data_IF_028490277024
#
_entry.id   IF_028490277024
#
_cell.length_a   1.000
_cell.length_b   1.000
_cell.length_c   1.000
_cell.angle_alpha   90.00
_cell.angle_beta   90.00
_cell.angle_gamma   90.00
#
_symmetry.space_group_name_H-M   'P 1'
#
loop_
_entity.id
_entity.type
_entity.pdbx_description
1 polymer ?
#
# COMPACT_ATOMS: atom_id res chain seq x y z
N UNK A 1 1.93 -19.79 33.53
CA UNK A 1 0.27 -19.96 33.30
C UNK A 1 0.27 -20.93 32.12
N UNK A 2 0.39 -22.18 31.54
CA UNK A 2 0.21 -23.27 32.41
C UNK A 2 0.83 -24.62 32.16
N UNK A 3 1.09 -25.26 32.85
CA UNK A 3 2.10 -26.81 32.36
C UNK A 3 0.56 -27.58 32.81
N UNK A 4 0.17 -28.49 31.67
CA UNK A 4 -0.75 -29.57 31.91
C UNK A 4 0.12 -30.82 31.53
N UNK A 5 0.12 -31.52 32.92
CA UNK A 5 1.13 -32.80 33.07
C UNK A 5 -0.81 -33.23 33.23
N UNK A 6 -0.70 -34.18 31.78
CA UNK A 6 -1.97 -35.28 32.06
C UNK A 6 -1.02 -36.59 32.55
N UNK A 7 -1.88 -37.41 33.52
CA UNK A 7 -1.04 -38.47 34.32
C UNK A 7 -2.32 -39.31 33.47
N UNK A 8 -1.33 -40.55 32.80
CA UNK A 8 -2.18 -41.46 31.74
C UNK A 8 -2.06 -42.89 32.81
N UNK A 9 -3.51 -42.58 33.38
CA UNK A 9 -4.27 -43.32 34.48
C UNK A 9 -4.44 -44.95 33.60
N UNK A 10 -3.44 -46.15 33.82
CA UNK A 10 -4.09 -47.46 33.42
C UNK A 10 -5.27 -47.81 33.90
N UNK A 11 -6.06 -47.78 33.45
CA UNK A 11 -7.59 -49.07 33.92
C UNK A 11 -7.59 -49.98 33.66
N UNK A 12 -7.06 -51.33 34.28
CA UNK A 12 -7.03 -52.66 34.13
C UNK A 12 -8.60 -52.61 34.33
N UNK A 13 -9.18 -53.49 32.60
CA UNK A 13 -10.60 -54.02 32.70
C UNK A 13 -10.86 -54.78 31.88
N UNK A 14 -10.63 -55.96 32.71
CA UNK A 14 -11.10 -57.25 31.74
C UNK A 14 -11.02 -58.44 32.69
N UNK A 15 -12.00 -58.92 33.61
CA UNK A 15 -12.44 -59.91 33.39
C UNK A 15 -13.45 -60.87 32.40
N UNK A 16 -12.41 -61.81 31.51
CA UNK A 16 -13.17 -62.54 31.02
C UNK A 16 -13.82 -64.33 31.41
N UNK A 17 -15.17 -63.65 31.91
CA UNK A 17 -16.28 -65.02 31.80
C UNK A 17 -16.25 -65.98 30.70
N UNK A 18 -15.67 -67.05 31.01
CA UNK A 18 -15.43 -68.96 30.53
C UNK A 18 -17.45 -68.66 29.97
N UNK A 19 -17.76 -69.28 28.19
CA UNK A 19 -18.44 -70.31 27.90
C UNK A 19 -18.25 -70.40 26.83
N UNK A 20 -18.28 -71.33 26.05
CA UNK A 20 -18.83 -72.32 24.55
C UNK A 20 -18.25 -72.04 23.57
N UNK A 21 -17.47 -73.40 22.88
CA UNK A 21 -17.61 -74.14 21.88
C UNK A 21 -16.30 -73.53 21.02
N UNK A 22 -15.58 -74.59 20.08
CA UNK A 22 -15.24 -75.25 18.98
C UNK A 22 -14.60 -73.77 17.90
N UNK A 23 -13.53 -73.42 18.20
CA UNK A 23 -12.29 -73.77 17.31
C UNK A 23 -10.98 -73.30 17.53
N UNK A 24 -9.90 -73.67 18.43
CA UNK A 24 -8.71 -73.41 18.86
C UNK A 24 -7.58 -72.80 18.13
N UNK A 25 -8.30 -71.44 17.98
CA UNK A 25 -6.81 -71.03 17.34
C UNK A 25 -6.12 -70.17 18.80
N UNK A 26 -4.94 -71.03 19.25
CA UNK A 26 -4.59 -70.39 20.02
C UNK A 26 -3.39 -68.99 19.98
N UNK A 27 -4.27 -67.99 19.79
CA UNK A 27 -3.66 -67.02 19.96
C UNK A 27 -2.47 -66.84 21.03
N UNK A 28 -0.93 -66.88 20.73
CA UNK A 28 -0.05 -66.84 21.32
C UNK A 28 0.47 -64.96 22.32
N UNK A 29 1.21 -64.99 23.07
CA UNK A 29 1.53 -63.77 23.52
C UNK A 29 1.87 -62.42 22.47
N UNK A 30 2.83 -63.38 21.54
CA UNK A 30 4.14 -62.95 20.23
C UNK A 30 2.56 -62.28 19.47
N UNK A 31 1.29 -62.90 19.26
CA UNK A 31 0.41 -62.29 18.35
C UNK A 31 -0.56 -61.50 18.60
N UNK A 32 -0.66 -61.09 20.24
CA UNK A 32 -0.87 -60.17 20.97
C UNK A 32 -0.14 -58.94 21.06
N UNK A 33 1.30 -59.08 20.90
CA UNK A 33 2.28 -58.32 20.94
C UNK A 33 2.65 -57.70 19.83
N UNK A 34 2.49 -58.43 18.50
CA UNK A 34 2.57 -57.88 17.38
C UNK A 34 1.72 -57.07 16.75
N UNK A 35 -0.12 -57.25 17.02
CA UNK A 35 -0.86 -56.51 16.65
C UNK A 35 -1.18 -55.38 17.27
N UNK A 36 -0.50 -55.26 18.54
CA UNK A 36 0.31 -53.81 19.44
C UNK A 36 0.72 -53.33 19.14
N UNK A 37 2.02 -53.59 19.06
CA UNK A 37 2.93 -52.82 17.90
C UNK A 37 2.18 -52.59 16.53
N UNK A 38 1.60 -53.15 15.57
CA UNK A 38 0.99 -52.61 14.41
C UNK A 38 0.48 -51.73 14.49
N UNK A 39 -0.36 -51.96 15.82
CA UNK A 39 -1.48 -50.86 15.86
C UNK A 39 -0.87 -49.62 16.66
N UNK A 40 0.23 -49.57 17.27
CA UNK A 40 1.23 -48.00 17.65
C UNK A 40 1.72 -47.84 16.36
N UNK A 41 2.35 -48.57 15.54
CA UNK A 41 3.22 -47.99 14.38
C UNK A 41 1.91 -47.21 13.65
N UNK A 42 0.85 -48.25 13.16
CA UNK A 42 -0.29 -47.61 12.50
C UNK A 42 -0.67 -46.28 13.07
N UNK A 43 -0.47 -45.98 14.70
CA UNK A 43 -1.07 -45.00 14.82
C UNK A 43 -0.14 -43.92 15.20
N UNK A 44 1.24 -44.06 14.90
CA UNK A 44 2.42 -43.10 14.68
C UNK A 44 2.41 -42.18 13.31
N UNK A 45 2.04 -43.15 12.16
CA UNK A 45 1.78 -42.70 10.96
C UNK A 45 0.64 -41.99 10.95
N UNK A 46 -0.53 -42.23 11.32
CA UNK A 46 -1.47 -41.87 11.18
C UNK A 46 -1.24 -40.32 11.99
N UNK A 47 -0.62 -40.27 13.01
CA UNK A 47 -0.45 -38.97 13.66
C UNK A 47 0.17 -38.11 12.47
N UNK A 48 1.47 -38.36 12.53
CA UNK A 48 2.38 -38.02 11.36
C UNK A 48 1.63 -37.30 10.24
N UNK A 49 0.82 -38.29 9.60
CA UNK A 49 0.67 -37.92 8.54
C UNK A 49 -0.30 -36.75 8.70
N UNK A 50 -1.40 -36.86 9.84
CA UNK A 50 -2.00 -35.62 10.27
C UNK A 50 -1.34 -34.20 10.61
N UNK A 51 -0.63 -34.55 11.16
CA UNK A 51 0.56 -33.27 11.30
C UNK A 51 0.91 -32.05 9.90
N UNK A 52 1.46 -33.43 9.24
CA UNK A 52 1.93 -32.44 7.74
C UNK A 52 0.44 -32.03 7.20
N UNK A 53 -0.32 -32.60 6.87
CA UNK A 53 -1.28 -32.00 6.28
C UNK A 53 -1.62 -30.61 6.94
N UNK A 54 -1.78 -30.62 8.48
CA UNK A 54 -1.64 -29.22 9.09
C UNK A 54 -0.73 -28.58 8.34
N UNK A 55 0.36 -28.55 8.39
CA UNK A 55 1.36 -27.86 7.99
C UNK A 55 0.94 -27.39 6.32
N UNK A 56 1.10 -27.99 5.79
CA UNK A 56 0.62 -28.19 4.58
C UNK A 56 -0.41 -27.01 4.04
N UNK A 57 -1.60 -26.63 5.07
CA UNK A 57 -2.83 -26.04 5.34
C UNK A 57 -2.48 -24.94 6.07
N UNK A 58 -1.32 -24.59 7.03
CA UNK A 58 -0.70 -23.69 7.24
C UNK A 58 -0.33 -22.93 6.43
N UNK A 59 0.68 -23.64 5.71
CA UNK A 59 1.64 -23.32 4.27
C UNK A 59 0.47 -22.38 3.33
N UNK A 60 -0.33 -23.25 3.03
CA UNK A 60 -0.97 -23.02 2.11
C UNK A 60 -2.12 -21.41 2.61
N UNK A 61 -2.65 -21.37 3.51
CA UNK A 61 -3.65 -20.12 4.31
C UNK A 61 -2.16 -18.90 4.37
N UNK A 62 -1.23 -19.24 4.91
CA UNK A 62 -0.02 -18.09 4.84
C UNK A 62 0.58 -17.40 3.26
N UNK A 63 0.69 -18.34 2.66
CA UNK A 63 1.03 -17.92 0.87
C UNK A 63 -0.15 -17.25 0.42
N UNK A 64 -1.69 -17.86 0.51
CA UNK A 64 -2.78 -16.89 0.04
C UNK A 64 -2.67 -15.74 0.63
N UNK A 65 -2.65 -15.55 2.02
CA UNK A 65 -2.41 -14.20 3.00
C UNK A 65 -1.42 -13.21 2.34
N UNK A 66 -0.52 -13.87 2.30
CA UNK A 66 0.61 -12.99 1.48
C UNK A 66 0.36 -12.38 -0.14
N UNK A 67 -0.20 -13.45 -0.84
CA UNK A 67 -0.79 -12.73 -2.57
C UNK A 67 -1.89 -11.66 -2.01
N UNK A 68 -2.42 -12.50 -1.21
CA UNK A 68 -3.68 -11.13 -0.90
C UNK A 68 -3.35 -10.08 -0.31
N UNK A 69 -2.42 -9.67 0.35
CA UNK A 69 -1.91 -8.50 0.90
C UNK A 69 -1.23 -7.87 -0.24
N UNK A 70 -0.18 -8.53 -1.24
CA UNK A 70 0.26 -7.87 -2.10
C UNK A 70 -0.60 -7.23 -3.83
N UNK A 71 -1.45 -8.13 -3.52
CA UNK A 71 -2.94 -7.71 -4.54
C UNK A 71 -3.16 -6.42 -4.02
N UNK A 72 -3.91 -6.07 -2.87
CA UNK A 72 -4.36 -5.53 -1.71
C UNK A 72 -3.35 -4.05 -1.96
N UNK A 73 -1.85 -4.31 -1.54
CA UNK A 73 -1.30 -3.11 -1.96
C UNK A 73 -0.72 -2.80 -3.07
N UNK A 74 -0.99 -3.24 -3.83
CA UNK A 74 -0.64 -3.11 -5.30
C UNK A 74 -1.88 -2.01 -6.09
N UNK A 75 -3.11 -2.55 -5.58
CA UNK A 75 -4.34 -1.84 -5.63
C UNK A 75 -4.52 -0.58 -5.19
N UNK A 76 -4.28 -0.27 -4.47
CA UNK A 76 -3.59 1.01 -3.28
C UNK A 76 -2.71 1.76 -3.65
N UNK A 77 -1.49 0.97 -4.56
CA UNK A 77 -0.55 2.29 -4.81
C UNK A 77 -1.34 2.78 -6.12
N UNK A 78 -2.28 2.24 -6.97
CA UNK A 78 -2.17 2.51 -8.52
C UNK A 78 -3.75 3.40 -8.41
N UNK A 79 -4.78 3.17 -7.08
CA UNK A 79 -5.73 4.24 -6.78
C UNK A 79 -5.10 5.68 -6.52
N UNK A 80 -3.93 5.24 -5.53
CA UNK A 80 -3.57 6.54 -5.21
C UNK A 80 -2.50 7.17 -6.34
N UNK A 81 -1.78 6.34 -6.74
CA UNK A 81 -1.69 7.28 -8.01
C UNK A 81 -2.43 7.87 -9.35
N UNK A 82 -3.32 6.95 -9.28
CA UNK A 82 -4.31 7.67 -10.05
C UNK A 82 -4.86 8.82 -9.81
N UNK A 83 -5.77 8.97 -8.50
CA UNK A 83 -6.09 10.30 -7.92
C UNK A 83 -5.06 11.52 -7.77
N UNK A 84 -3.58 11.28 -7.70
CA UNK A 84 -2.70 12.37 -7.53
C UNK A 84 -2.22 12.85 -8.82
N UNK A 85 -2.52 11.99 -9.71
CA UNK A 85 -2.13 12.32 -11.30
C UNK A 85 -3.52 13.24 -11.99
N UNK A 86 -4.80 12.83 -11.12
CA UNK A 86 -6.05 13.99 -11.90
C UNK A 86 -6.02 15.34 -10.46
N UNK A 87 -5.75 15.19 -9.69
CA UNK A 87 -5.37 16.16 -8.72
C UNK A 87 -4.17 17.24 -9.63
N UNK A 88 -3.23 16.56 -9.71
CA UNK A 88 -1.98 17.39 -10.36
C UNK A 88 -2.54 18.02 -12.06
N UNK A 89 -3.00 17.32 -12.42
CA UNK A 89 -4.01 17.89 -13.85
C UNK A 89 -4.77 18.86 -13.41
N UNK A 90 -5.81 18.73 -12.79
CA UNK A 90 -6.95 19.64 -12.04
C UNK A 90 -5.69 20.92 -11.93
N UNK A 91 -5.12 20.87 -11.15
CA UNK A 91 -3.93 21.78 -10.29
C UNK A 91 -3.46 23.01 -11.50
N UNK A 92 -3.10 21.83 -12.45
CA UNK A 92 -2.29 22.25 -13.46
C UNK A 92 -3.08 23.46 -14.14
N UNK A 93 -4.22 22.55 -14.78
CA UNK A 93 -4.80 23.69 -15.66
C UNK A 93 -5.87 24.97 -15.01
N UNK A 94 -5.66 24.60 -14.06
CA UNK A 94 -6.29 25.98 -13.09
C UNK A 94 -5.08 26.60 -13.14
N UNK A 95 -3.64 26.50 -12.47
CA UNK A 95 -2.65 27.31 -12.54
C UNK A 95 -2.37 28.37 -14.00
N UNK A 96 -2.53 27.38 -15.43
CA UNK A 96 -2.24 27.44 -16.18
C UNK A 96 -3.90 28.75 -16.43
N UNK A 97 -5.11 28.75 -16.33
CA UNK A 97 -5.78 29.63 -16.78
C UNK A 97 -5.41 30.89 -15.73
N UNK A 98 -4.73 30.89 -14.84
CA UNK A 98 -4.46 32.20 -13.21
C UNK A 98 -3.59 32.62 -14.11
N UNK A 99 -2.63 32.25 -14.76
CA UNK A 99 -1.39 32.63 -15.79
C UNK A 99 -1.64 33.09 -16.61
N UNK A 100 -2.34 32.88 -17.44
CA UNK A 100 -3.01 32.98 -18.73
C UNK A 100 -3.54 34.43 -18.45
N UNK A 101 -4.78 34.35 -17.38
CA UNK A 101 -5.34 35.68 -16.88
C UNK A 101 -4.36 36.75 -16.59
N UNK A 102 -3.46 36.59 -16.02
CA UNK A 102 -2.45 37.08 -15.39
C UNK A 102 -1.71 38.13 -16.07
N UNK A 103 -1.55 37.09 -17.27
CA UNK A 103 -0.67 37.70 -18.39
C UNK A 103 -0.94 38.55 -19.02
N UNK A 104 -2.22 38.40 -19.67
CA UNK A 104 -3.44 39.20 -19.99
C UNK A 104 -3.61 40.84 -19.56
N UNK A 105 -4.25 40.51 -18.27
CA UNK A 105 -4.16 41.58 -17.36
C UNK A 105 -2.83 42.46 -17.57
N UNK A 106 -1.50 41.71 -16.79
CA UNK A 106 -0.40 42.65 -17.12
C UNK A 106 -0.37 43.60 -18.64
N UNK A 107 -0.95 42.53 -19.69
CA UNK A 107 -0.34 43.27 -21.21
C UNK A 107 -1.67 44.11 -21.29
N UNK A 108 -2.43 44.44 -20.72
CA UNK A 108 -3.42 45.42 -20.89
C UNK A 108 -2.90 46.43 -19.78
N UNK A 109 -2.00 46.44 -19.15
CA UNK A 109 -1.84 47.55 -18.33
C UNK A 109 -0.27 47.76 -17.85
N UNK A 110 0.70 47.36 -19.13
CA UNK A 110 1.86 47.65 -18.94
C UNK A 110 2.42 49.28 -19.53
N UNK A 111 1.71 49.64 -20.39
CA UNK A 111 2.08 51.16 -20.92
C UNK A 111 1.25 51.92 -20.10
N UNK A 112 0.94 51.72 -18.45
CA UNK A 112 0.51 52.62 -17.54
C UNK A 112 1.43 51.96 -16.49
N UNK A 113 2.25 51.36 -16.55
CA UNK A 113 2.99 51.08 -15.37
C UNK A 113 4.32 51.56 -15.08
N UNK A 114 4.92 51.95 -14.53
CA UNK A 114 6.34 52.27 -14.15
C UNK A 114 7.18 51.51 -14.98
N UNK A 115 8.39 52.34 -15.29
CA UNK A 115 9.20 51.22 -16.19
C UNK A 115 10.14 50.24 -15.71
N UNK A 116 10.70 50.77 -14.28
CA UNK A 116 11.05 49.55 -13.61
C UNK A 116 10.16 48.28 -13.20
N UNK A 117 9.16 48.64 -12.78
CA UNK A 117 8.21 47.73 -12.59
C UNK A 117 7.54 46.64 -14.50
N UNK A 118 7.40 46.93 -15.12
CA UNK A 118 7.28 46.68 -16.60
C UNK A 118 8.57 46.02 -16.66
N UNK A 119 9.71 46.24 -16.43
CA UNK A 119 10.82 45.64 -16.77
C UNK A 119 11.16 44.41 -15.98
N UNK A 120 10.93 44.69 -13.73
CA UNK A 120 10.83 43.64 -13.42
C UNK A 120 9.54 42.58 -13.43
N UNK A 121 8.39 42.81 -13.88
CA UNK A 121 7.53 41.82 -14.37
C UNK A 121 7.48 41.45 -15.89
N UNK A 122 8.20 41.68 -16.40
CA UNK A 122 9.13 40.81 -17.96
C UNK A 122 9.49 40.05 -18.06
N UNK A 123 10.56 39.95 -17.35
CA UNK A 123 11.55 39.08 -16.18
C UNK A 123 11.42 38.37 -15.55
N UNK A 124 9.99 37.89 -14.69
CA UNK A 124 9.74 37.16 -13.53
C UNK A 124 8.71 36.47 -14.29
N UNK A 125 7.97 36.92 -15.02
CA UNK A 125 6.57 35.95 -16.29
C UNK A 125 7.33 34.72 -17.01
N UNK A 126 8.52 34.99 -17.10
CA UNK A 126 8.95 33.76 -18.00
C UNK A 126 9.44 32.66 -16.91
N UNK A 127 9.71 32.83 -16.15
CA UNK A 127 10.40 32.07 -14.64
C UNK A 127 8.81 31.54 -13.71
N UNK A 128 7.62 32.26 -14.01
CA UNK A 128 6.03 31.56 -13.72
C UNK A 128 6.01 30.63 -14.63
N UNK A 129 5.80 30.46 -16.27
CA UNK A 129 5.69 30.13 -17.13
C UNK A 129 6.87 28.43 -17.08
N UNK A 130 8.00 28.86 -16.48
CA UNK A 130 8.82 27.89 -16.58
C UNK A 130 8.31 27.02 -15.66
N UNK A 131 8.25 27.57 -14.56
CA UNK A 131 7.88 26.57 -13.05
C UNK A 131 6.48 25.98 -13.33
N UNK A 132 5.24 26.28 -14.10
CA UNK A 132 4.26 25.81 -14.48
C UNK A 132 4.66 24.96 -15.16
N UNK A 133 5.41 24.72 -16.48
CA UNK A 133 5.80 23.76 -17.41
C UNK A 133 6.50 22.80 -16.65
N UNK A 134 7.45 22.46 -15.41
CA UNK A 134 7.91 22.14 -14.63
C UNK A 134 6.84 20.65 -13.73
N UNK A 135 5.76 22.09 -13.35
CA UNK A 135 4.92 21.13 -12.72
C UNK A 135 3.84 20.70 -14.09
N UNK A 136 3.92 20.38 -15.03
CA UNK A 136 3.16 19.89 -15.94
C UNK A 136 4.36 18.62 -16.37
N UNK A 137 5.50 18.82 -16.28
CA UNK A 137 6.72 17.47 -16.64
C UNK A 137 6.48 16.66 -15.55
N UNK A 138 6.33 17.03 -13.81
CA UNK A 138 6.31 16.37 -12.88
C UNK A 138 5.24 14.82 -13.10
N UNK A 139 3.80 15.73 -13.44
CA UNK A 139 2.51 15.29 -13.36
C UNK A 139 2.76 14.06 -14.43
N UNK A 140 3.44 14.30 -15.51
CA UNK A 140 3.51 13.51 -17.10
C UNK A 140 4.34 12.72 -17.03
N UNK A 141 5.23 12.60 -16.55
CA UNK A 141 6.69 12.23 -16.44
C UNK A 141 6.67 10.64 -15.03
N UNK A 142 6.55 10.92 -14.83
CA UNK A 142 6.16 10.15 -12.96
C UNK A 142 5.25 8.98 -12.94
N UNK A 143 5.95 7.97 -13.08
CA UNK A 143 5.19 6.53 -12.72
C UNK A 143 5.50 6.10 -12.07
N UNK A 144 5.45 6.23 -10.34
CA UNK A 144 5.36 5.81 -8.95
C UNK A 144 4.98 3.72 -9.06
N UNK A 145 6.01 3.17 -9.10
CA UNK A 145 6.26 1.41 -8.47
C UNK A 145 6.10 1.48 -7.32
N UNK A 146 6.21 1.98 -6.33
CA UNK A 146 6.51 1.89 -4.99
C UNK A 146 5.76 3.35 -4.36
N UNK A 147 4.96 3.10 -3.21
CA UNK A 147 4.90 4.10 -2.08
C UNK A 147 5.70 5.45 -1.74
N UNK A 148 6.45 4.75 -1.77
CA UNK A 148 7.95 5.74 -1.33
C UNK A 148 8.30 7.09 -2.95
N UNK A 149 8.31 6.41 -3.86
CA UNK A 149 8.40 6.89 -5.29
C UNK A 149 7.19 8.04 -5.20
N UNK A 150 5.93 7.55 -4.97
CA UNK A 150 4.71 8.20 -5.09
C UNK A 150 5.13 9.98 -3.97
N UNK A 151 5.71 9.37 -2.96
CA UNK A 151 5.47 10.63 -1.92
C UNK A 151 6.44 10.91 -2.54
N UNK A 152 7.82 10.78 -3.13
CA UNK A 152 8.74 11.74 -3.75
C UNK A 152 8.41 12.62 -4.89
N UNK A 153 7.39 12.02 -5.55
CA UNK A 153 6.27 12.77 -6.46
C UNK A 153 5.97 13.75 -6.17
N UNK A 154 4.92 13.58 -5.17
CA UNK A 154 4.27 14.63 -4.28
C UNK A 154 5.08 15.43 -3.59
N UNK A 155 6.61 15.57 -3.14
CA UNK A 155 7.01 16.02 -2.31
C UNK A 155 7.56 17.07 -3.64
N UNK A 156 8.26 16.86 -4.33
CA UNK A 156 8.73 17.31 -6.31
C UNK A 156 7.61 18.74 -6.45
N UNK A 157 6.27 17.81 -6.50
CA UNK A 157 5.32 18.55 -6.97
C UNK A 157 4.91 19.62 -5.66
N UNK A 158 4.41 19.51 -5.14
CA UNK A 158 4.49 20.78 -3.54
C UNK A 158 5.68 21.36 -3.88
N UNK A 159 6.82 21.35 -3.98
CA UNK A 159 8.08 21.99 -4.10
C UNK A 159 8.10 23.36 -5.25
N UNK A 160 8.01 22.36 -6.37
CA UNK A 160 7.82 23.23 -7.36
C UNK A 160 6.60 24.21 -7.47
N UNK A 161 5.40 23.71 -6.75
CA UNK A 161 4.08 24.68 -6.64
C UNK A 161 4.36 25.62 -5.35
N UNK A 162 5.20 25.48 -4.38
CA UNK A 162 5.36 26.65 -3.73
C UNK A 162 6.53 27.39 -4.64
N UNK A 163 7.34 27.53 -5.53
CA UNK A 163 7.93 28.01 -6.13
C UNK A 163 7.10 28.65 -7.23
N UNK A 164 6.30 28.33 -8.05
CA UNK A 164 5.28 29.01 -9.02
C UNK A 164 4.66 30.14 -7.81
N UNK A 165 3.84 29.55 -6.66
CA UNK A 165 3.15 30.48 -6.11
C UNK A 165 4.29 31.90 -5.82
N UNK A 166 5.36 31.50 -5.20
CA UNK A 166 6.10 32.82 -4.53
C UNK A 166 6.43 33.49 -5.76
N UNK A 167 6.77 32.95 -7.08
CA UNK A 167 6.89 34.14 -7.99
C UNK A 167 5.70 34.71 -8.45
N UNK A 168 4.65 34.04 -8.74
CA UNK A 168 3.53 34.73 -8.93
C UNK A 168 2.95 36.01 -8.28
N UNK A 169 3.34 35.25 -6.70
CA UNK A 169 2.67 36.44 -5.52
C UNK A 169 3.79 37.60 -5.64
N UNK A 170 5.13 37.56 -5.79
CA UNK A 170 6.15 38.62 -6.49
C UNK A 170 5.55 39.67 -7.13
N UNK A 171 4.72 39.04 -8.54
CA UNK A 171 4.69 39.85 -9.81
C UNK A 171 3.15 40.17 -9.18
N UNK A 172 2.32 39.41 -8.02
CA UNK A 172 1.39 40.67 -7.86
C UNK A 172 1.55 41.76 -7.13
N UNK A 173 2.21 41.61 -6.55
CA UNK A 173 3.36 42.66 -5.15
C UNK A 173 3.79 43.81 -6.18
N UNK A 174 4.37 42.82 -7.18
CA UNK A 174 4.89 44.49 -8.26
C UNK A 174 3.71 45.13 -9.38
N UNK A 175 2.78 44.63 -9.04
CA UNK A 175 1.55 45.22 -9.94
C UNK A 175 0.25 45.93 -8.52
N UNK A 176 0.61 45.78 -7.62
CA UNK A 176 -0.03 46.63 -6.59
C UNK A 176 -1.50 45.65 -6.28
N UNK A 177 -1.19 44.65 -6.42
CA UNK A 177 -2.05 43.75 -6.07
C UNK A 177 -1.99 42.37 -5.15
N UNK A 178 -2.82 42.60 -3.53
CA UNK A 178 -2.54 41.49 -2.92
C UNK A 178 -2.13 40.11 -3.12
N UNK A 179 -1.54 39.14 -2.20
CA UNK A 179 -1.54 37.58 -2.80
C UNK A 179 -2.49 36.51 -3.28
N UNK A 180 -1.66 36.19 -4.45
CA UNK A 180 -2.81 34.78 -4.56
C UNK A 180 -3.41 34.02 -3.79
N UNK A 181 -3.21 33.96 -2.37
CA UNK A 181 -3.93 33.39 -1.84
C UNK A 181 -5.35 34.05 -1.43
N UNK A 182 -5.56 35.12 -2.23
CA UNK A 182 -6.82 35.63 -2.54
C UNK A 182 -7.90 34.86 -3.50
N UNK A 183 -6.78 33.74 -4.52
CA UNK A 183 -7.21 33.53 -5.73
C UNK A 183 -7.74 32.62 -6.00
N UNK A 184 -7.10 31.49 -5.10
CA UNK A 184 -7.32 30.19 -5.04
C UNK A 184 -8.62 29.76 -4.45
N UNK A 185 -9.30 28.41 -5.15
CA UNK A 185 -10.18 27.59 -4.41
C UNK A 185 -9.66 27.08 -2.82
N UNK A 186 -10.45 27.21 -2.24
CA UNK A 186 -9.84 25.94 -0.47
C UNK A 186 -9.59 24.54 -1.42
N UNK A 187 -8.88 24.15 -0.67
CA UNK A 187 -8.39 22.65 -1.07
C UNK A 187 -9.13 22.42 0.60
#
# INVERSE_FOLDING_TARGET
MNSISKILTFTALGSIALTGCSKKEEITEADVQAAADKAAQEAVAASEKKNDDKMAAMKAESDKKLADAKAEMEAKLAAETKLLKEQFTASNAALRKQYDSLKSKYDSVKSKLPEDIVSQVSSTLPDLANSLGNLESIANTFTPSTLEQLNELKTKYEKELAVAKGIADQILKMLGKGSLESMLPKL
#
